data_IF_712815344661
#
_entry.id   IF_712815344661
#
_cell.length_a   1.000
_cell.length_b   1.000
_cell.length_c   1.000
_cell.angle_alpha   90.00
_cell.angle_beta   90.00
_cell.angle_gamma   90.00
#
_symmetry.space_group_name_H-M   'P 1'
#
loop_
_entity.id
_entity.type
_entity.pdbx_description
1 polymer ?
#
# COMPACT_ATOMS: atom_id res chain seq x y z
N UNK A 1 9.64 -4.68 -17.74
CA UNK A 1 10.79 -6.31 -17.36
C UNK A 1 11.89 -6.22 -16.29
N UNK A 2 11.55 -6.91 -15.65
CA UNK A 2 12.00 -6.66 -14.10
C UNK A 2 13.48 -6.99 -13.88
N UNK A 3 14.07 -6.18 -12.96
CA UNK A 3 15.57 -6.35 -13.12
C UNK A 3 16.35 -7.62 -12.76
N UNK A 4 15.54 -8.72 -12.33
CA UNK A 4 15.90 -9.73 -11.96
C UNK A 4 16.15 -10.76 -13.39
N UNK A 5 14.80 -10.77 -13.98
CA UNK A 5 15.03 -11.14 -15.33
C UNK A 5 16.23 -10.67 -16.52
N UNK A 6 16.12 -9.45 -16.39
CA UNK A 6 17.37 -8.40 -17.02
C UNK A 6 18.63 -8.73 -17.03
N UNK A 7 18.66 -9.46 -15.69
CA UNK A 7 19.95 -9.89 -15.24
C UNK A 7 20.25 -11.19 -15.47
N UNK A 8 19.16 -12.17 -15.57
CA UNK A 8 19.16 -13.49 -15.46
C UNK A 8 19.72 -13.53 -17.21
N UNK A 9 19.06 -12.70 -18.17
CA UNK A 9 19.30 -12.97 -19.24
C UNK A 9 20.47 -12.75 -19.75
N UNK A 10 21.44 -11.50 -19.33
CA UNK A 10 22.41 -11.09 -19.66
C UNK A 10 23.41 -11.72 -19.23
N UNK A 11 23.38 -12.64 -17.64
CA UNK A 11 24.07 -14.06 -17.89
C UNK A 11 24.17 -15.45 -18.32
N UNK A 12 22.72 -15.43 -18.80
CA UNK A 12 22.57 -16.64 -19.39
C UNK A 12 23.29 -17.05 -20.07
N UNK A 13 24.45 -16.45 -21.12
CA UNK A 13 25.16 -17.19 -21.58
C UNK A 13 26.82 -17.96 -20.87
N UNK A 14 26.95 -17.26 -19.85
CA UNK A 14 27.73 -17.84 -18.99
C UNK A 14 27.05 -19.28 -17.68
N UNK A 15 26.05 -19.51 -17.85
CA UNK A 15 25.93 -20.27 -16.74
C UNK A 15 26.05 -21.38 -16.90
N UNK A 16 26.35 -22.73 -15.83
CA UNK A 16 26.50 -23.37 -16.09
C UNK A 16 24.93 -24.14 -16.82
N UNK A 17 25.07 -25.96 -17.25
CA UNK A 17 24.45 -26.73 -17.84
C UNK A 17 23.24 -26.65 -16.25
N UNK A 18 23.43 -26.59 -15.28
CA UNK A 18 22.78 -27.07 -13.98
C UNK A 18 21.71 -25.47 -13.76
N UNK A 19 22.08 -24.45 -13.89
CA UNK A 19 22.30 -23.45 -13.67
C UNK A 19 21.40 -22.78 -14.42
N UNK A 20 21.35 -22.99 -16.32
CA UNK A 20 20.43 -22.74 -17.49
C UNK A 20 19.13 -23.53 -16.93
N UNK A 21 19.28 -24.52 -16.41
CA UNK A 21 17.51 -25.34 -15.81
C UNK A 21 17.27 -24.42 -14.69
N UNK A 22 17.97 -23.99 -13.82
CA UNK A 22 17.16 -23.10 -12.58
C UNK A 22 16.60 -21.59 -13.44
N UNK A 23 17.43 -21.25 -14.10
CA UNK A 23 17.17 -19.83 -15.19
C UNK A 23 16.14 -20.54 -16.16
N UNK A 24 15.83 -21.10 -17.21
CA UNK A 24 14.85 -21.79 -17.41
C UNK A 24 13.68 -22.16 -17.03
N UNK A 25 13.77 -22.58 -15.82
CA UNK A 25 12.52 -22.92 -14.97
C UNK A 25 11.56 -21.67 -14.56
N UNK A 26 12.73 -20.94 -13.98
CA UNK A 26 12.28 -19.62 -13.19
C UNK A 26 11.76 -18.94 -14.50
N UNK A 27 12.32 -18.20 -15.89
CA UNK A 27 11.54 -18.17 -16.53
C UNK A 27 10.24 -18.19 -17.16
N UNK A 28 10.04 -19.58 -17.27
CA UNK A 28 8.95 -20.22 -17.67
C UNK A 28 7.76 -20.31 -16.35
N UNK A 29 8.02 -20.63 -15.13
CA UNK A 29 7.19 -20.58 -14.13
C UNK A 29 7.71 -20.31 -12.72
N UNK A 30 8.38 -18.96 -12.77
CA UNK A 30 8.70 -18.07 -11.53
C UNK A 30 7.70 -17.63 -10.64
N UNK A 31 6.08 -18.33 -10.57
CA UNK A 31 5.10 -18.20 -9.90
C UNK A 31 4.92 -19.66 -8.62
N UNK A 32 5.26 -20.61 -9.30
CA UNK A 32 5.77 -21.45 -8.90
C UNK A 32 7.18 -21.76 -8.32
N UNK A 33 8.18 -21.34 -9.13
CA UNK A 33 9.45 -21.31 -8.30
C UNK A 33 9.54 -20.19 -6.78
N UNK A 34 8.58 -19.01 -6.95
CA UNK A 34 8.52 -18.24 -5.62
C UNK A 34 8.40 -18.60 -4.21
N UNK A 35 7.75 -20.16 -4.94
CA UNK A 35 6.60 -20.68 -3.67
C UNK A 35 7.78 -21.88 -3.47
N UNK A 36 9.02 -22.59 -3.87
CA UNK A 36 9.66 -23.77 -3.99
C UNK A 36 10.81 -23.55 -2.93
N UNK A 37 11.13 -24.44 -2.02
CA UNK A 37 12.44 -24.38 -0.91
C UNK A 37 13.40 -24.58 -2.43
N UNK A 38 14.69 -24.57 -1.61
CA UNK A 38 15.93 -24.59 -2.55
C UNK A 38 16.21 -26.37 -3.22
N UNK A 39 15.69 -27.06 -2.12
CA UNK A 39 15.59 -28.10 -2.08
C UNK A 39 14.61 -28.65 -2.86
N UNK A 40 13.46 -28.27 -3.50
CA UNK A 40 11.90 -28.86 -3.56
C UNK A 40 12.30 -28.03 -5.09
N UNK A 41 12.97 -26.92 -5.38
CA UNK A 41 13.21 -26.33 -6.51
C UNK A 41 14.51 -27.18 -7.32
N UNK A 42 15.51 -27.36 -6.52
CA UNK A 42 16.91 -28.57 -6.97
C UNK A 42 16.19 -29.96 -7.37
N UNK A 43 15.41 -30.65 -7.14
CA UNK A 43 14.79 -31.96 -7.33
C UNK A 43 14.23 -31.74 -8.11
N UNK A 44 12.83 -30.74 -8.63
CA UNK A 44 12.28 -30.72 -10.07
C UNK A 44 13.21 -30.09 -11.02
N UNK A 45 14.14 -29.20 -11.32
CA UNK A 45 14.96 -28.89 -12.23
C UNK A 45 16.08 -30.09 -12.28
N UNK A 46 16.24 -30.92 -11.19
CA UNK A 46 17.24 -32.49 -11.13
C UNK A 46 18.22 -31.49 -11.14
N UNK A 47 19.02 -30.86 -10.13
CA UNK A 47 19.98 -30.50 -9.99
C UNK A 47 19.94 -30.30 -8.17
N UNK A 48 21.55 -30.84 -7.06
CA UNK A 48 21.55 -30.17 -6.01
C UNK A 48 20.93 -29.17 -5.34
N UNK A 49 20.17 -29.05 -4.18
CA UNK A 49 19.70 -27.42 -3.63
C UNK A 49 21.09 -26.88 -3.42
N UNK A 50 22.63 -26.90 -3.49
CA UNK A 50 23.41 -26.70 -3.13
C UNK A 50 24.02 -25.37 -4.26
N UNK A 51 23.15 -25.68 -5.82
CA UNK A 51 23.34 -25.71 -6.94
C UNK A 51 22.67 -24.51 -7.19
N UNK A 52 21.28 -24.47 -6.66
CA UNK A 52 20.34 -23.70 -6.51
C UNK A 52 20.66 -22.23 -5.29
N UNK A 53 21.24 -22.60 -4.25
CA UNK A 53 21.38 -22.01 -3.34
C UNK A 53 22.64 -20.60 -4.02
N UNK A 54 23.85 -21.16 -5.13
CA UNK A 54 24.90 -20.91 -5.61
C UNK A 54 24.53 -20.12 -6.76
N UNK A 55 23.33 -20.33 -7.47
CA UNK A 55 22.53 -19.97 -8.18
C UNK A 55 22.16 -18.24 -7.87
N UNK A 56 21.48 -18.06 -6.84
CA UNK A 56 21.14 -17.16 -6.15
C UNK A 56 22.77 -15.98 -6.12
N UNK A 57 23.65 -16.45 -5.30
CA UNK A 57 24.84 -15.77 -4.87
C UNK A 57 25.37 -15.51 -6.03
N UNK A 58 25.74 -16.14 -7.32
CA UNK A 58 26.06 -15.14 -8.91
C UNK A 58 25.14 -14.34 -9.49
N UNK A 59 23.85 -14.69 -9.02
CA UNK A 59 22.93 -13.32 -9.21
C UNK A 59 23.27 -12.01 -8.61
N UNK A 60 24.01 -12.33 -7.21
CA UNK A 60 24.15 -10.76 -6.86
C UNK A 60 23.78 -10.46 -5.06
N UNK A 61 22.50 -11.95 -4.95
CA UNK A 61 21.75 -12.13 -3.94
C UNK A 61 22.22 -12.88 -2.84
N UNK A 62 21.74 -12.55 -1.60
CA UNK A 62 22.15 -12.84 0.05
C UNK A 62 21.40 -14.88 -0.22
N UNK A 63 22.19 -15.78 -0.99
CA UNK A 63 21.24 -17.20 -1.12
C UNK A 63 20.38 -16.91 -1.12
N UNK A 64 19.25 -18.30 -1.33
CA UNK A 64 18.26 -18.58 -1.72
C UNK A 64 16.82 -18.48 -1.63
N UNK A 65 17.04 -17.75 0.04
CA UNK A 65 15.68 -17.00 0.63
C UNK A 65 15.69 -15.69 -0.08
N UNK A 66 17.06 -14.43 -0.15
CA UNK A 66 17.40 -13.43 -0.93
C UNK A 66 16.02 -13.37 -2.51
N UNK A 67 16.33 -14.56 -3.44
CA UNK A 67 15.81 -14.70 -4.78
C UNK A 67 14.60 -15.39 -4.14
N UNK A 68 14.24 -15.94 -3.54
CA UNK A 68 12.84 -16.15 -3.51
C UNK A 68 12.01 -15.08 -2.84
N UNK A 69 12.53 -14.19 -2.27
CA UNK A 69 11.34 -12.67 -2.09
C UNK A 69 11.56 -11.85 -3.29
N UNK A 70 12.61 -11.77 -3.79
CA UNK A 70 12.54 -11.32 -4.96
C UNK A 70 11.55 -11.86 -6.30
N UNK A 71 11.59 -13.38 -6.16
CA UNK A 71 10.61 -13.91 -6.83
C UNK A 71 9.00 -13.75 -6.77
N UNK A 72 9.18 -14.00 -5.13
CA UNK A 72 7.46 -13.56 -4.53
C UNK A 72 7.08 -11.71 -4.61
N UNK A 73 8.04 -11.07 -4.99
CA UNK A 73 8.15 -9.64 -5.17
C UNK A 73 7.34 -9.28 -6.40
N UNK A 74 7.68 -10.26 -7.45
CA UNK A 74 7.24 -10.04 -8.87
C UNK A 74 5.83 -10.85 -9.27
N UNK A 75 5.45 -11.86 -8.76
CA UNK A 75 4.44 -11.65 -8.68
C UNK A 75 3.15 -11.64 -7.46
N UNK A 76 3.62 -10.72 -6.25
CA UNK A 76 2.71 -10.20 -5.59
C UNK A 76 0.79 -9.84 -6.38
N UNK A 77 1.21 -9.14 -7.63
CA UNK A 77 0.39 -8.41 -7.82
C UNK A 77 -0.64 -9.34 -8.50
N UNK A 78 -0.06 -10.75 -8.56
CA UNK A 78 -0.64 -11.72 -9.51
C UNK A 78 -1.03 -13.03 -8.45
N UNK A 79 -0.79 -12.96 -7.13
CA UNK A 79 -1.25 -13.88 -6.75
C UNK A 79 -2.63 -13.91 -5.78
N UNK A 80 -3.48 -15.04 -5.93
CA UNK A 80 -4.55 -15.24 -5.45
C UNK A 80 -4.76 -14.97 -3.92
N UNK A 81 -5.61 -15.09 -3.55
CA UNK A 81 -5.97 -14.91 -1.89
C UNK A 81 -5.93 -17.20 -2.02
N UNK A 82 -6.10 -17.68 -2.53
CA UNK A 82 -5.63 -18.74 -2.02
C UNK A 82 -4.66 -19.18 -2.01
N UNK A 83 -3.59 -18.95 -2.73
CA UNK A 83 -2.07 -18.28 -2.88
C UNK A 83 -1.62 -18.25 -1.78
N UNK A 84 -1.83 -16.89 -1.90
CA UNK A 84 -1.82 -16.01 0.14
C UNK A 84 -1.23 -16.77 1.29
N UNK A 85 -3.07 -17.36 1.64
CA UNK A 85 -3.04 -18.10 2.47
C UNK A 85 -2.31 -19.49 2.60
N UNK A 86 -2.00 -19.83 1.20
CA UNK A 86 -0.99 -21.22 1.49
C UNK A 86 0.49 -20.54 1.93
N UNK A 87 1.18 -19.75 1.53
CA UNK A 87 2.38 -19.05 2.24
C UNK A 87 2.16 -18.85 3.64
N UNK A 88 1.10 -18.22 3.97
CA UNK A 88 1.35 -18.05 5.42
C UNK A 88 0.42 -19.28 6.24
N UNK A 89 0.24 -20.47 5.91
CA UNK A 89 0.30 -21.49 6.47
C UNK A 89 1.37 -22.21 6.82
N UNK A 90 2.57 -21.94 6.92
CA UNK A 90 3.75 -21.95 7.09
C UNK A 90 4.36 -21.68 7.86
N UNK A 91 3.37 -20.38 8.69
CA UNK A 91 3.99 -19.59 9.99
C UNK A 91 3.16 -20.34 10.91
N UNK A 92 4.34 -21.14 12.20
CA UNK A 92 4.00 -21.54 13.15
C UNK A 92 2.84 -20.44 14.01
N UNK A 93 1.67 -21.43 14.23
CA UNK A 93 0.64 -20.43 14.76
C UNK A 93 1.23 -19.57 16.31
N UNK A 94 1.78 -20.20 16.90
CA UNK A 94 2.40 -19.65 17.91
C UNK A 94 3.30 -18.22 18.02
N UNK A 95 3.82 -18.35 16.26
CA UNK A 95 4.55 -17.47 16.03
C UNK A 95 3.87 -16.55 15.19
N UNK A 96 2.60 -16.63 14.67
CA UNK A 96 1.56 -15.49 14.19
C UNK A 96 2.02 -14.13 14.30
N UNK A 97 1.62 -14.14 16.03
CA UNK A 97 1.67 -12.42 16.57
C UNK A 97 2.88 -11.93 15.94
N UNK A 98 4.09 -12.48 16.51
CA UNK A 98 5.66 -11.84 16.04
C UNK A 98 5.75 -11.73 15.01
N UNK A 99 5.62 -12.60 13.86
CA UNK A 99 5.60 -12.20 12.67
C UNK A 99 4.86 -11.62 12.24
N UNK A 100 3.75 -11.43 12.26
CA UNK A 100 2.93 -10.12 11.87
C UNK A 100 3.81 -8.84 12.36
N UNK A 101 3.39 -8.35 13.31
CA UNK A 101 4.51 -7.41 14.17
C UNK A 101 5.61 -6.78 13.21
N UNK A 102 6.34 -7.92 13.31
CA UNK A 102 7.68 -7.81 12.77
C UNK A 102 7.86 -7.05 11.33
N UNK A 103 6.61 -7.89 10.69
CA UNK A 103 6.44 -7.75 9.23
C UNK A 103 5.76 -6.38 8.96
N UNK A 104 5.34 -5.92 10.10
CA UNK A 104 4.47 -4.68 9.70
C UNK A 104 5.42 -3.12 10.42
N UNK A 105 6.41 -3.57 11.33
CA UNK A 105 7.62 -2.87 11.54
C UNK A 105 8.61 -2.46 10.36
N UNK A 106 8.74 -3.72 9.94
CA UNK A 106 9.44 -3.96 8.56
C UNK A 106 8.63 -2.96 7.16
N UNK A 107 7.70 -3.63 7.41
CA UNK A 107 7.04 -1.85 6.38
C UNK A 107 6.97 -0.67 6.10
N UNK A 108 7.18 -0.54 7.54
CA UNK A 108 7.38 1.09 8.36
C UNK A 108 8.79 1.20 7.78
N UNK A 109 9.69 0.48 8.11
CA UNK A 109 10.76 1.16 7.79
C UNK A 109 11.53 1.17 6.42
N UNK A 110 10.97 0.31 5.43
CA UNK A 110 11.13 0.37 4.50
C UNK A 110 10.64 1.38 3.50
N UNK A 111 8.90 1.75 3.94
CA UNK A 111 8.46 3.23 3.88
C UNK A 111 9.13 4.64 3.77
N UNK A 112 9.81 4.45 4.90
CA UNK A 112 10.82 5.68 5.67
C UNK A 112 11.50 5.87 4.47
N UNK A 113 12.51 4.60 4.41
CA UNK A 113 13.47 4.90 3.45
C UNK A 113 13.13 5.47 1.57
N UNK A 114 12.00 5.04 1.43
CA UNK A 114 11.67 5.43 0.02
C UNK A 114 10.78 6.35 -0.32
N UNK A 115 10.33 7.10 0.70
CA UNK A 115 9.35 8.22 1.04
C UNK A 115 9.93 9.23 -0.08
N UNK A 116 9.17 10.34 -0.80
CA UNK A 116 9.93 11.37 -1.75
C UNK A 116 9.05 12.72 -1.08
N UNK A 117 10.09 13.54 0.10
CA UNK A 117 9.88 14.58 0.48
C UNK A 117 9.26 15.44 -0.74
N UNK A 118 9.94 15.62 -1.87
CA UNK A 118 8.96 16.61 -2.66
C UNK A 118 7.57 16.31 -3.09
N UNK A 119 7.24 15.08 -3.62
CA UNK A 119 6.10 14.32 -3.66
C UNK A 119 4.85 15.00 -2.32
N UNK A 120 5.26 14.46 -1.67
CA UNK A 120 4.51 14.54 -0.45
C UNK A 120 5.01 16.13 0.21
N UNK A 121 5.89 17.06 0.32
CA UNK A 121 5.14 18.41 0.50
C UNK A 121 4.17 19.10 -0.88
N UNK A 122 4.71 18.33 -2.38
CA UNK A 122 3.56 18.81 -3.25
C UNK A 122 2.41 18.39 -3.03
N UNK A 123 2.10 17.05 -2.41
CA UNK A 123 0.68 16.57 -2.36
C UNK A 123 -0.31 17.27 -1.09
N UNK A 124 0.49 18.40 -0.20
CA UNK A 124 0.40 18.31 1.26
C UNK A 124 0.07 20.10 0.58
N UNK A 125 0.61 20.68 -0.35
CA UNK A 125 0.22 21.68 -0.83
C UNK A 125 -0.57 21.80 -2.01
N UNK A 126 -0.74 20.66 -2.66
CA UNK A 126 -2.00 20.70 -3.23
C UNK A 126 -3.55 20.57 -2.85
N UNK A 127 -3.46 19.74 -1.48
CA UNK A 127 -4.65 19.61 -0.73
C UNK A 127 -4.92 20.90 0.12
N UNK A 128 -4.06 21.48 0.37
CA UNK A 128 -4.38 23.04 1.10
C UNK A 128 -5.51 24.02 -0.04
N UNK A 129 -4.94 23.93 -0.82
CA UNK A 129 -4.82 24.65 -2.17
C UNK A 129 -6.52 24.09 -2.91
N UNK A 130 -7.16 23.06 -2.60
CA UNK A 130 -7.79 22.50 -3.11
C UNK A 130 -9.43 23.07 -2.99
N UNK A 131 -10.18 23.09 -3.81
CA UNK A 131 -11.62 23.54 -3.57
C UNK A 131 -12.50 22.57 -2.99
N UNK A 132 -12.08 21.47 -3.47
CA UNK A 132 -12.58 20.76 -2.74
C UNK A 132 -11.69 19.00 -2.93
N UNK A 133 -11.40 17.96 -1.90
CA UNK A 133 -10.75 17.26 -1.41
C UNK A 133 -11.73 15.71 -1.99
N UNK A 134 -11.52 14.87 -3.00
CA UNK A 134 -12.02 13.98 -3.12
C UNK A 134 -11.16 12.08 -2.81
N UNK A 135 -11.81 11.73 -1.68
CA UNK A 135 -10.49 10.70 -1.21
C UNK A 135 -11.30 9.38 -1.91
N UNK A 136 -10.75 8.70 -2.51
CA UNK A 136 -11.19 7.52 -2.91
C UNK A 136 -10.49 5.97 -2.76
N UNK A 137 -11.59 5.44 -2.21
CA UNK A 137 -10.55 4.00 -2.08
C UNK A 137 -12.03 2.74 -1.95
N UNK A 138 -11.57 1.71 -2.47
CA UNK A 138 -12.73 0.62 -2.75
C UNK A 138 -11.84 -0.47 -1.91
N UNK A 139 -12.60 -1.65 -1.58
CA UNK A 139 -12.92 -2.74 -1.00
C UNK A 139 -11.37 -2.85 0.51
N UNK A 140 -10.43 -3.29 0.41
CA UNK A 140 -10.02 -3.41 1.36
C UNK A 140 -8.95 -1.72 1.86
N UNK A 141 -8.74 -1.18 0.88
CA UNK A 141 -8.32 0.43 0.49
C UNK A 141 -9.68 1.29 0.75
N UNK A 142 -10.73 1.05 1.29
CA UNK A 142 -11.96 1.72 1.77
C UNK A 142 -11.89 1.74 3.32
N UNK A 143 -11.31 1.44 4.11
CA UNK A 143 -11.10 1.63 5.26
C UNK A 143 -10.00 2.77 5.84
N UNK A 144 -9.36 2.85 4.52
CA UNK A 144 -8.20 3.91 4.92
C UNK A 144 -8.27 5.26 4.44
N UNK A 145 -9.03 5.12 2.94
CA UNK A 145 -9.78 6.25 2.75
C UNK A 145 -11.01 6.69 3.70
N UNK A 146 -11.62 6.35 4.16
CA UNK A 146 -12.49 6.73 5.22
C UNK A 146 -11.38 7.33 6.43
N UNK A 147 -10.71 6.68 7.17
CA UNK A 147 -9.62 6.62 7.99
C UNK A 147 -9.44 8.90 7.83
N UNK A 148 -8.73 8.58 6.02
CA UNK A 148 -8.44 9.76 5.60
C UNK A 148 -9.54 10.86 5.72
N UNK A 149 -10.50 10.40 4.84
CA UNK A 149 -11.56 11.34 5.44
C UNK A 149 -12.20 12.41 6.92
N UNK A 150 -12.44 11.20 7.11
CA UNK A 150 -12.45 11.56 8.70
C UNK A 150 -12.18 12.61 9.52
N UNK A 151 -10.47 12.22 9.29
CA UNK A 151 -9.59 13.40 9.90
C UNK A 151 -9.86 14.78 9.00
N UNK A 152 -9.23 14.02 7.78
CA UNK A 152 -9.34 15.92 6.84
C UNK A 152 -10.70 16.69 6.94
N UNK A 153 -11.98 15.85 7.17
CA UNK A 153 -13.00 16.89 7.77
C UNK A 153 -13.23 17.87 8.87
N UNK A 154 -12.13 17.34 9.85
CA UNK A 154 -12.08 18.26 10.73
C UNK A 154 -11.25 19.42 10.63
N UNK A 155 -10.53 19.44 9.65
CA UNK A 155 -9.45 20.69 9.52
C UNK A 155 -9.71 21.30 7.71
N UNK A 156 -10.99 20.39 7.14
CA UNK A 156 -10.79 21.05 5.76
C UNK A 156 -12.56 21.11 5.56
N UNK A 157 -12.87 22.07 4.80
CA UNK A 157 -14.65 22.46 4.67
C UNK A 157 -15.07 21.57 3.74
N UNK A 158 -14.44 20.72 2.66
CA UNK A 158 -14.80 19.97 1.46
C UNK A 158 -14.46 18.76 0.96
N UNK A 159 -14.07 18.31 1.99
CA UNK A 159 -13.72 16.61 1.78
C UNK A 159 -14.79 15.57 1.42
N UNK A 160 -15.18 14.81 0.45
CA UNK A 160 -15.57 14.21 0.08
C UNK A 160 -15.24 12.62 -0.02
N UNK A 161 -15.80 11.74 0.34
CA UNK A 161 -15.52 10.01 0.22
C UNK A 161 -15.74 9.42 -0.94
N UNK A 162 -15.33 8.70 -1.45
CA UNK A 162 -15.87 7.97 -2.82
C UNK A 162 -15.33 6.95 -2.67
N UNK A 163 -16.65 5.77 -2.29
CA UNK A 163 -16.21 4.35 -2.43
C UNK A 163 -17.03 4.11 -2.99
N UNK A 164 -18.36 3.95 -3.86
CA UNK A 164 -18.77 3.41 -4.86
C UNK A 164 -20.16 2.45 -4.34
N UNK A 165 -20.54 2.77 -2.66
CA UNK A 165 -21.53 2.10 -2.00
C UNK A 165 -22.85 2.26 -1.85
N UNK A 166 -23.00 3.70 -2.15
CA UNK A 166 -24.34 4.45 -2.28
C UNK A 166 -24.71 5.03 -3.61
N UNK A 167 -23.78 5.71 -4.38
CA UNK A 167 -23.80 6.69 -5.49
C UNK A 167 -22.78 5.77 -6.12
N UNK A 168 -22.66 5.85 -8.17
CA UNK A 168 -21.87 5.35 -8.85
C UNK A 168 -20.73 6.30 -8.28
N UNK A 169 -19.27 5.91 -8.72
CA UNK A 169 -18.31 6.47 -8.41
C UNK A 169 -18.02 7.67 -9.37
N UNK A 170 -18.62 7.52 -10.88
CA UNK A 170 -18.51 8.53 -11.35
C UNK A 170 -19.71 9.92 -11.22
N UNK A 171 -20.79 9.36 -10.60
CA UNK A 171 -21.56 10.02 -10.24
C UNK A 171 -21.20 10.97 -9.09
N UNK A 172 -20.59 10.54 -8.00
CA UNK A 172 -19.94 11.45 -6.82
C UNK A 172 -18.84 12.46 -7.70
N UNK A 173 -18.21 11.70 -8.36
CA UNK A 173 -17.32 12.75 -9.16
C UNK A 173 -17.44 13.63 -10.52
N UNK A 174 -18.85 13.86 -10.63
CA UNK A 174 -19.14 14.27 -11.79
C UNK A 174 -18.84 15.93 -11.89
N UNK A 175 -18.87 16.85 -10.36
CA UNK A 175 -18.66 17.97 -9.98
C UNK A 175 -16.74 17.94 -10.34
N UNK A 176 -16.12 17.16 -10.36
CA UNK A 176 -14.49 17.19 -10.11
C UNK A 176 -13.66 18.31 -11.39
N UNK A 177 -12.96 19.08 -11.06
CA UNK A 177 -12.41 20.06 -12.40
C UNK A 177 -10.80 20.46 -11.13
N UNK A 178 -10.40 21.14 -12.17
CA UNK A 178 -8.86 22.22 -12.43
C UNK A 178 -8.64 22.25 -11.19
N UNK A 179 -9.37 22.79 -10.08
CA UNK A 179 -9.54 23.32 -8.72
C UNK A 179 -9.36 22.30 -7.56
N UNK A 180 -9.80 20.88 -7.73
CA UNK A 180 -9.83 19.99 -6.67
C UNK A 180 -9.02 18.93 -6.37
N UNK A 181 -8.92 18.29 -5.40
CA UNK A 181 -7.75 17.40 -5.44
C UNK A 181 -8.46 15.82 -5.32
N UNK A 182 -7.65 14.67 -6.27
CA UNK A 182 -8.03 13.79 -6.10
C UNK A 182 -6.96 12.38 -5.14
N UNK A 183 -7.33 12.08 -3.86
CA UNK A 183 -6.58 11.16 -3.59
C UNK A 183 -6.72 9.72 -3.85
N UNK A 184 -6.36 8.77 -4.55
CA UNK A 184 -6.62 7.64 -5.42
C UNK A 184 -5.99 6.86 -4.36
N UNK A 185 -6.53 5.72 -3.60
CA UNK A 185 -5.55 4.56 -2.77
C UNK A 185 -6.01 3.17 -2.90
N UNK A 186 -4.93 2.37 -2.83
CA UNK A 186 -5.02 1.39 -4.02
C UNK A 186 -3.74 0.60 -4.11
N UNK A 187 -3.71 -0.85 -2.99
CA UNK A 187 -2.32 -1.26 -3.27
C UNK A 187 -2.44 -2.81 -4.22
N UNK A 188 -1.77 -3.37 -4.29
CA UNK A 188 -0.90 -4.65 -5.10
C UNK A 188 -2.77 -5.71 -4.81
N UNK A 189 -2.90 -5.58 -6.35
CA UNK A 189 -4.08 -6.68 -6.65
C UNK A 189 -5.36 -5.30 -7.41
N UNK A 190 -4.63 -4.03 -7.31
CA UNK A 190 -5.18 -2.19 -7.60
C UNK A 190 -6.99 -2.79 -8.30
N UNK A 191 -7.41 -1.93 -7.94
CA UNK A 191 -9.10 -2.23 -8.17
C UNK A 191 -8.84 -0.93 -9.30
N UNK A 192 -9.33 -1.74 -10.74
CA UNK A 192 -9.48 -1.82 -11.65
C UNK A 192 -10.33 -0.02 -11.77
N UNK A 193 -11.44 -0.25 -11.29
CA UNK A 193 -12.34 1.02 -10.87
C UNK A 193 -11.96 2.31 -10.47
N UNK A 194 -10.80 1.59 -9.13
CA UNK A 194 -10.01 2.98 -8.61
C UNK A 194 -9.19 3.96 -10.04
N UNK A 195 -8.01 2.80 -10.47
CA UNK A 195 -7.57 3.58 -11.67
C UNK A 195 -8.34 4.18 -12.90
N UNK A 196 -9.50 3.37 -13.05
CA UNK A 196 -10.53 4.13 -13.87
C UNK A 196 -10.81 5.98 -13.74
N UNK A 197 -11.20 5.69 -12.39
CA UNK A 197 -11.77 6.90 -11.28
C UNK A 197 -10.55 7.97 -11.28
N UNK A 198 -9.35 7.71 -10.95
CA UNK A 198 -8.52 8.41 -10.97
C UNK A 198 -8.23 9.11 -12.59
N UNK A 199 -8.23 8.09 -13.75
CA UNK A 199 -8.17 8.59 -15.35
C UNK A 199 -9.77 8.99 -15.12
N UNK A 200 -10.27 9.68 -15.07
CA UNK A 200 -11.52 10.26 -15.03
C UNK A 200 -11.39 11.31 -14.42
N UNK A 201 -10.76 11.53 -13.23
CA UNK A 201 -10.10 12.51 -12.72
C UNK A 201 -9.48 13.72 -13.30
N UNK A 202 -8.05 13.09 -13.80
CA UNK A 202 -7.30 13.82 -14.85
C UNK A 202 -8.03 14.10 -15.89
N UNK A 203 -8.88 13.64 -16.29
CA UNK A 203 -9.81 14.24 -17.91
C UNK A 203 -10.00 15.32 -17.51
N UNK A 204 -10.24 15.48 -15.86
CA UNK A 204 -10.97 16.55 -15.48
C UNK A 204 -10.29 17.66 -15.62
N UNK A 205 -9.08 17.60 -15.11
CA UNK A 205 -8.13 18.69 -15.36
C UNK A 205 -7.64 18.66 -13.40
N UNK A 206 -8.37 17.88 -12.46
CA UNK A 206 -8.29 17.62 -10.98
C UNK A 206 -6.25 17.32 -10.71
N UNK A 207 -6.38 17.80 -9.97
CA UNK A 207 -4.95 17.29 -9.07
C UNK A 207 -4.77 16.19 -8.27
N UNK A 208 -3.84 14.59 -9.32
CA UNK A 208 -4.09 13.15 -8.56
C UNK A 208 -2.84 13.08 -7.42
N UNK A 209 -3.28 12.45 -6.25
CA UNK A 209 -2.49 11.83 -5.02
C UNK A 209 -3.02 10.67 -5.35
N UNK A 210 -1.53 9.65 -5.55
CA UNK A 210 -1.54 8.43 -5.21
C UNK A 210 -1.14 7.57 -4.19
N UNK A 211 -2.12 6.98 -3.13
CA UNK A 211 -1.20 6.00 -2.14
C UNK A 211 -1.31 4.82 -2.63
N UNK A 212 -0.42 4.33 -2.32
CA UNK A 212 -0.30 3.29 -2.84
C UNK A 212 1.13 2.87 -2.52
N UNK A 213 2.07 1.15 -3.45
CA UNK A 213 2.91 0.81 -2.59
C UNK A 213 4.44 1.13 -3.10
N UNK A 214 4.25 1.74 -4.67
CA UNK A 214 5.27 1.48 -5.67
C UNK A 214 5.09 2.72 -6.72
N UNK A 215 6.27 3.67 -6.70
CA UNK A 215 6.31 4.33 -8.18
C UNK A 215 5.61 3.90 -9.45
N UNK A 216 6.16 2.73 -9.77
CA UNK A 216 5.68 2.00 -11.02
C UNK A 216 4.19 1.81 -10.83
N UNK A 217 3.37 1.71 -9.89
CA UNK A 217 1.82 1.17 -9.75
C UNK A 217 1.08 1.48 -10.84
N UNK A 218 0.23 1.25 -11.19
CA UNK A 218 -1.06 2.13 -12.12
C UNK A 218 -1.47 3.17 -11.55
N UNK A 219 -1.95 3.25 -10.28
CA UNK A 219 -1.91 4.93 -9.64
C UNK A 219 -0.60 5.53 -9.47
N UNK A 220 0.41 5.55 -9.14
CA UNK A 220 1.62 6.19 -9.08
C UNK A 220 1.73 7.08 -11.09
N UNK A 221 1.86 5.70 -11.84
CA UNK A 221 2.04 6.73 -12.97
C UNK A 221 1.15 7.76 -14.11
N UNK A 222 -0.06 7.81 -13.42
CA UNK A 222 -1.48 8.69 -13.96
C UNK A 222 -1.12 9.51 -12.73
N UNK A 223 -0.83 9.64 -11.63
CA UNK A 223 -0.64 10.74 -10.76
C UNK A 223 0.58 11.72 -10.64
N UNK A 224 -0.23 12.92 -10.18
CA UNK A 224 0.79 13.78 -10.00
C UNK A 224 1.78 13.73 -9.13
N UNK A 225 1.49 13.61 -8.00
CA UNK A 225 2.02 13.27 -6.48
C UNK A 225 1.71 11.56 -6.07
N UNK A 226 3.05 10.93 -5.96
CA UNK A 226 2.79 9.62 -5.63
C UNK A 226 3.45 9.41 -4.04
N UNK A 227 2.58 9.01 -3.18
CA UNK A 227 2.98 8.63 -2.29
C UNK A 227 2.84 7.28 -1.67
N UNK A 228 4.14 6.25 -1.38
CA UNK A 228 4.10 5.50 -1.22
C UNK A 228 4.76 4.54 -0.19
N UNK A 229 3.76 3.41 0.25
CA UNK A 229 3.90 3.01 1.61
C UNK A 229 4.06 1.46 1.29
N UNK A 230 4.71 0.54 1.96
CA UNK A 230 5.22 -0.79 1.51
C UNK A 230 3.93 -1.44 2.64
N UNK A 231 3.16 -2.23 1.66
CA UNK A 231 2.32 -2.91 2.39
C UNK A 231 2.42 -4.74 2.37
N UNK A 232 3.86 -5.08 2.30
CA UNK A 232 4.28 -6.28 2.78
C UNK A 232 2.95 -7.20 3.75
N UNK A 233 2.65 -8.19 2.91
CA UNK A 233 1.64 -9.19 3.70
C UNK A 233 2.12 -10.24 4.28
N UNK A 234 2.28 -10.63 5.89
CA UNK A 234 2.26 -12.14 6.41
C UNK A 234 1.18 -13.07 5.56
N UNK A 235 0.23 -12.42 5.20
CA UNK A 235 -1.16 -13.63 5.49
C UNK A 235 -1.79 -13.40 3.70
N UNK A 236 -2.58 -13.30 3.21
CA UNK A 236 -4.24 -13.06 2.48
C UNK A 236 -4.25 -11.67 2.18
N UNK A 237 -4.50 -11.32 3.53
CA UNK A 237 -4.22 -9.36 3.53
C UNK A 237 -3.21 -9.24 3.64
N UNK A 238 -3.24 -7.45 2.78
CA UNK A 238 -2.08 -6.75 2.99
C UNK A 238 -2.14 -5.99 4.20
N UNK A 239 -0.62 -5.78 4.36
CA UNK A 239 -0.57 -5.11 5.68
C UNK A 239 -0.86 -3.37 5.20
N UNK A 240 -1.98 -2.38 6.05
CA UNK A 240 -2.36 -1.58 5.99
C UNK A 240 -1.41 -0.33 6.77
N UNK A 241 -0.86 -1.23 7.48
CA UNK A 241 -0.19 -0.49 9.01
C UNK A 241 0.88 0.34 8.19
N UNK A 242 1.67 0.71 7.53
CA UNK A 242 2.25 1.52 7.00
C UNK A 242 1.66 2.49 5.90
N UNK A 243 0.90 1.64 5.08
CA UNK A 243 -0.34 2.76 4.75
C UNK A 243 -1.22 4.02 5.27
N UNK A 244 -1.18 3.69 6.56
CA UNK A 244 -2.27 4.28 8.09
C UNK A 244 -1.38 5.30 8.35
N UNK A 245 0.23 4.98 8.92
CA UNK A 245 0.94 5.85 9.54
C UNK A 245 1.24 6.66 8.32
N UNK A 246 1.32 6.90 6.58
CA UNK A 246 1.81 7.87 6.17
C UNK A 246 0.24 8.67 5.93
N UNK A 247 -1.13 8.03 5.98
CA UNK A 247 -1.74 9.02 5.79
C UNK A 247 -1.87 9.93 7.33
N UNK A 248 -1.57 9.07 9.01
CA UNK A 248 -1.43 9.50 9.59
C UNK A 248 -0.49 11.01 9.41
N UNK A 249 0.77 11.07 8.44
CA UNK A 249 1.31 11.58 8.56
C UNK A 249 0.90 12.80 7.81
N UNK A 250 -0.04 12.78 6.76
CA UNK A 250 -0.64 13.69 5.88
C UNK A 250 -1.76 14.07 6.52
N UNK A 251 -2.85 13.90 7.75
CA UNK A 251 -3.67 14.52 8.56
C UNK A 251 -2.44 15.61 9.33
N UNK A 252 -1.18 15.03 9.85
CA UNK A 252 -0.83 15.99 10.65
C UNK A 252 -0.32 16.99 10.20
N UNK A 253 -0.07 16.75 8.73
CA UNK A 253 0.77 18.00 7.85
C UNK A 253 -0.41 18.85 7.62
N UNK A 254 -1.01 18.34 7.21
CA UNK A 254 -2.19 19.47 6.59
C UNK A 254 -3.09 20.23 8.28
N UNK A 255 -3.10 19.59 9.34
CA UNK A 255 -3.42 20.08 10.48
C UNK A 255 -2.45 21.13 11.34
N UNK A 256 -1.29 20.82 10.77
CA UNK A 256 -0.29 21.89 11.12
C UNK A 256 -0.21 22.90 10.12
N UNK A 257 -0.55 23.15 9.37
CA UNK A 257 -0.86 24.08 8.09
C UNK A 257 -1.90 24.69 8.26
N UNK A 258 -3.01 24.02 8.53
CA UNK A 258 -4.22 25.25 9.38
C UNK A 258 -4.57 24.59 10.57
N UNK A 259 -3.19 25.24 11.68
CA UNK A 259 -3.93 25.02 12.85
C UNK A 259 -5.10 26.18 13.45
N UNK A 260 -4.88 27.19 12.90
CA UNK A 260 -6.10 28.04 13.83
C UNK A 260 -7.26 27.29 13.18
N UNK A 261 -7.39 27.52 12.41
CA UNK A 261 -8.84 26.97 11.69
C UNK A 261 -9.14 25.54 12.23
N UNK A 262 -8.30 24.67 12.03
CA UNK A 262 -8.37 23.21 12.90
C UNK A 262 -8.54 23.57 14.92
N UNK A 263 -8.11 24.40 14.90
CA UNK A 263 -8.26 24.47 16.81
C UNK A 263 -9.78 25.30 16.94
N UNK A 264 -10.08 26.31 15.92
CA UNK A 264 -11.50 26.77 16.07
C UNK A 264 -12.24 25.78 16.01
N UNK A 265 -12.36 24.75 14.60
CA UNK A 265 -13.58 23.78 14.74
C UNK A 265 -13.43 22.94 15.85
N UNK A 266 -11.98 21.88 16.19
CA UNK A 266 -12.22 21.03 17.05
C UNK A 266 -13.42 22.02 18.61
N UNK A 267 -12.68 23.23 18.80
CA UNK A 267 -13.41 23.65 19.97
C UNK A 267 -14.87 23.47 19.88
N UNK A 268 -15.35 24.16 18.70
CA UNK A 268 -17.14 23.68 18.54
C UNK A 268 -17.74 22.49 18.72
N UNK A 269 -16.51 21.19 18.48
CA UNK A 269 -16.77 20.19 18.26
C UNK A 269 -17.03 19.54 19.43
N UNK A 270 -15.57 20.02 20.63
CA UNK A 270 -15.72 19.49 21.66
C UNK A 270 -16.65 19.90 22.78
N UNK A 271 -16.97 20.99 22.19
CA UNK A 271 -18.66 21.64 23.25
C UNK A 271 -19.74 20.83 23.21
N UNK A 272 -19.84 20.42 21.44
CA UNK A 272 -20.84 19.19 21.48
C UNK A 272 -21.09 18.05 22.01
N UNK A 273 -19.24 17.41 21.74
CA UNK A 273 -19.33 16.04 22.01
C UNK A 273 -19.31 16.01 24.04
N UNK A 274 -19.15 17.19 24.33
CA UNK A 274 -19.20 17.11 25.99
C UNK A 274 -21.00 17.72 25.99
N UNK A 275 -21.75 18.66 25.08
CA UNK A 275 -23.51 18.50 25.37
C UNK A 275 -24.06 17.03 25.32
N UNK A 276 -23.55 16.09 24.41
CA UNK A 276 -23.94 15.06 24.21
C UNK A 276 -23.40 13.93 24.62
N UNK A 277 -22.43 14.34 25.41
CA UNK A 277 -21.83 12.96 26.53
C UNK A 277 -21.03 11.71 25.71
N UNK A 278 -20.58 12.58 24.59
CA UNK A 278 -19.85 11.48 23.26
C UNK A 278 -18.94 10.43 24.14
N UNK A 279 -17.94 11.47 24.92
CA UNK A 279 -16.65 10.79 25.71
C UNK A 279 -16.66 10.53 27.23
N UNK A 280 -16.90 9.26 27.50
CA UNK A 280 -16.62 9.21 29.12
C UNK A 280 -15.70 9.91 29.95
N UNK A 281 -16.28 11.39 30.47
CA UNK A 281 -16.00 11.90 31.56
C UNK A 281 -16.02 11.43 33.15
N UNK A 282 -14.68 11.69 33.87
CA UNK A 282 -14.90 11.20 35.27
C UNK A 282 -15.82 11.60 36.01
N UNK A 283 -17.05 12.47 35.74
CA UNK A 283 -17.75 13.12 36.26
C UNK A 283 -19.17 12.00 35.62
N UNK A 284 -19.42 11.55 34.51
CA UNK A 284 -20.35 10.30 34.30
C UNK A 284 -19.73 8.79 34.67
N UNK A 285 -18.82 8.89 35.46
CA UNK A 285 -18.49 7.69 36.34
C UNK A 285 -19.41 7.44 37.36
N UNK A 286 -19.44 8.37 38.48
CA UNK A 286 -19.73 8.39 39.25
C UNK A 286 -21.31 8.31 39.55
N UNK A 287 -22.38 8.99 38.56
CA UNK A 287 -23.40 8.93 37.93
C UNK A 287 -24.20 7.36 37.37
N UNK A 288 -23.35 6.87 37.06
CA UNK A 288 -23.62 5.60 36.00
C UNK A 288 -23.33 4.10 37.70
N UNK A 289 -22.83 4.64 38.45
CA UNK A 289 -22.40 3.81 39.81
C UNK A 289 -23.07 4.01 40.79
N UNK A 290 -24.28 4.63 41.11
CA UNK A 290 -25.45 4.64 42.06
C UNK A 290 -26.92 4.79 41.35
#
# INVERSE_FOLDING_TARGET
MDALFSLMEKQYPTFSKGQKRIADYIFNSYDDAAFMTAAKLGEHVGVSESTVVRFAYMLGLDGYPALQEVLQDLIRHRLTSVQRIRLAANIPQQDVLKTVLTSDMNNIRATIDMIDNDSFEGAINATLRARRIYVLGIRSAMSLAQFLTYYLDYVCDNVMFVNGAVQDIHERMLRIGPQDVCFGISFPRYSARTVDAMKYAKSKGAKLIALTDMPTSPLAVISDYALCARSDMASFADSLVAPLSLINAIIVAVGHARKDEACQHLTQLEDIWHAEGVYLSETVKEERMK
#
